data_IF_663006107787
#
_entry.id   IF_663006107787
#
_cell.length_a   1.000
_cell.length_b   1.000
_cell.length_c   1.000
_cell.angle_alpha   90.00
_cell.angle_beta   90.00
_cell.angle_gamma   90.00
#
_symmetry.space_group_name_H-M   'P 1'
#
loop_
_entity.id
_entity.type
_entity.pdbx_description
1 polymer ?
#
# COMPACT_ATOMS: atom_id res chain seq x y z
N UNK A 1 -4.25 5.93 2.07
CA UNK A 1 -3.96 4.63 3.23
C UNK A 1 -2.67 5.16 3.21
N UNK A 2 -2.29 5.70 4.76
CA UNK A 2 -1.05 6.16 5.13
C UNK A 2 -0.65 5.17 6.29
N UNK A 3 0.26 4.86 6.67
CA UNK A 3 0.85 4.11 7.63
C UNK A 3 2.18 4.45 8.03
N UNK A 4 2.38 4.48 9.50
CA UNK A 4 3.42 4.41 10.23
C UNK A 4 4.77 3.65 10.72
N UNK A 5 5.60 3.64 10.20
CA UNK A 5 6.85 2.66 10.60
C UNK A 5 7.05 2.65 11.69
N UNK A 6 6.51 1.42 12.91
CA UNK A 6 6.72 1.10 14.31
C UNK A 6 7.95 0.05 14.63
N UNK A 7 8.70 -0.37 13.30
CA UNK A 7 9.73 -1.30 13.29
C UNK A 7 10.48 -1.43 12.07
N UNK A 8 11.71 -2.05 12.10
CA UNK A 8 12.50 -1.55 10.50
C UNK A 8 13.12 -3.06 10.83
N UNK A 9 13.02 -3.75 11.29
CA UNK A 9 13.65 -4.80 11.75
C UNK A 9 12.36 -6.09 11.67
N UNK A 10 12.74 -8.11 11.00
CA UNK A 10 12.46 -8.84 11.39
C UNK A 10 11.61 -9.44 12.55
N UNK A 11 12.56 -8.63 13.72
CA UNK A 11 12.72 -9.29 15.37
C UNK A 11 11.19 -8.98 15.53
N UNK A 12 9.95 -7.88 14.99
CA UNK A 12 8.39 -7.53 15.63
C UNK A 12 8.13 -8.69 14.60
N UNK A 13 8.24 -9.36 13.52
CA UNK A 13 7.48 -10.18 12.31
C UNK A 13 6.85 -11.42 13.14
N UNK A 14 5.24 -12.00 12.72
CA UNK A 14 4.86 -12.77 13.12
C UNK A 14 5.92 -13.83 12.64
N UNK A 15 5.71 -15.24 13.03
CA UNK A 15 6.04 -16.17 12.39
C UNK A 15 5.96 -16.60 11.22
N UNK A 16 4.45 -16.78 11.08
CA UNK A 16 4.33 -16.42 9.20
C UNK A 16 4.85 -16.14 8.20
N UNK A 17 5.39 -14.76 8.97
CA UNK A 17 6.54 -13.67 7.89
C UNK A 17 8.05 -14.08 8.05
N UNK A 18 8.55 -15.25 9.04
CA UNK A 18 9.85 -15.47 9.06
C UNK A 18 9.95 -17.13 8.08
N UNK A 19 10.80 -16.72 6.82
CA UNK A 19 11.41 -17.68 5.66
C UNK A 19 12.96 -17.77 5.33
N UNK A 20 13.60 -18.24 6.41
CA UNK A 20 14.86 -18.00 6.34
C UNK A 20 15.29 -18.68 4.80
N UNK A 21 14.83 -19.31 4.00
CA UNK A 21 15.03 -19.90 2.95
C UNK A 21 15.01 -18.50 1.42
N UNK A 22 14.50 -17.62 1.69
CA UNK A 22 14.38 -16.46 1.29
C UNK A 22 15.09 -15.37 1.44
N UNK A 23 15.78 -15.44 2.65
CA UNK A 23 16.21 -14.40 3.57
C UNK A 23 15.55 -13.99 4.42
N UNK A 24 14.05 -13.77 4.31
CA UNK A 24 13.17 -13.53 5.69
C UNK A 24 13.60 -13.59 7.17
N UNK A 25 14.56 -12.94 8.07
CA UNK A 25 14.82 -13.63 9.57
C UNK A 25 14.40 -12.53 10.21
N UNK A 26 14.76 -13.07 11.21
CA UNK A 26 14.73 -11.96 12.84
C UNK A 26 15.87 -10.52 12.86
N UNK A 27 16.38 -11.02 11.99
CA UNK A 27 18.06 -9.94 11.74
C UNK A 27 18.33 -9.02 10.73
N UNK A 28 16.71 -9.93 9.87
CA UNK A 28 17.00 -9.21 8.62
C UNK A 28 16.40 -7.43 8.75
N UNK A 29 17.28 -6.67 8.30
CA UNK A 29 16.69 -4.76 8.34
C UNK A 29 16.35 -4.54 7.23
N UNK A 30 14.90 -3.50 7.38
CA UNK A 30 14.41 -3.53 6.39
C UNK A 30 14.67 -1.66 6.03
N UNK A 31 14.80 -1.12 5.16
CA UNK A 31 15.09 0.00 4.61
C UNK A 31 14.24 1.00 4.74
N UNK A 32 13.04 1.31 6.13
CA UNK A 32 12.35 1.67 6.58
C UNK A 32 12.82 2.57 8.39
N UNK A 33 12.59 3.89 8.13
CA UNK A 33 12.64 4.78 9.29
C UNK A 33 11.18 4.42 10.05
N UNK A 34 11.51 4.16 11.49
CA UNK A 34 10.76 4.29 12.00
C UNK A 34 10.31 5.50 12.91
N UNK A 35 8.79 5.96 12.65
CA UNK A 35 8.38 6.85 13.01
C UNK A 35 8.16 7.50 11.84
N UNK A 36 8.65 7.40 10.59
CA UNK A 36 8.23 7.78 9.18
C UNK A 36 7.31 7.12 8.57
N UNK A 37 6.07 8.31 8.00
CA UNK A 37 5.09 7.89 7.26
C UNK A 37 4.88 7.59 5.68
N UNK A 38 4.39 6.70 5.34
CA UNK A 38 4.54 5.96 3.89
C UNK A 38 2.83 6.38 3.01
N UNK A 39 2.94 6.22 2.28
CA UNK A 39 1.84 6.33 1.18
C UNK A 39 1.84 4.45 0.62
N UNK A 40 0.80 4.11 1.00
CA UNK A 40 0.60 2.54 0.81
C UNK A 40 -0.22 2.37 -0.75
N UNK A 41 0.59 2.05 -2.06
CA UNK A 41 0.50 2.03 -3.20
C UNK A 41 -0.49 0.79 -4.05
N UNK A 42 -0.28 -0.16 -3.38
CA UNK A 42 -0.56 -1.89 -3.14
C UNK A 42 -0.69 -2.38 -2.12
N UNK A 43 -1.38 -3.18 -1.82
CA UNK A 43 -1.16 -4.33 -0.97
C UNK A 43 -1.56 -5.95 -1.50
N UNK A 44 -1.00 -6.65 -1.05
CA UNK A 44 -1.22 -8.28 -1.14
C UNK A 44 -1.87 -8.69 0.35
N UNK A 45 -2.79 -10.14 0.37
CA UNK A 45 -2.69 -10.76 1.34
C UNK A 45 -2.39 -12.41 0.83
N UNK A 46 -1.87 -13.08 1.46
CA UNK A 46 -1.42 -14.48 1.08
C UNK A 46 -1.04 -15.33 2.17
N UNK A 47 -1.93 -16.34 2.80
CA UNK A 47 -1.73 -17.16 3.67
C UNK A 47 -1.79 -16.63 4.81
N UNK A 48 -2.62 -15.92 4.80
CA UNK A 48 -2.46 -14.67 6.71
C UNK A 48 -1.82 -13.51 6.34
N UNK A 49 -0.57 -13.60 5.66
CA UNK A 49 0.44 -12.32 5.80
C UNK A 49 0.09 -11.49 4.31
N UNK A 50 -0.05 -10.27 5.33
CA UNK A 50 -0.52 -9.33 4.32
C UNK A 50 1.06 -8.01 4.38
N UNK A 51 0.97 -7.82 3.24
CA UNK A 51 2.60 -6.91 2.61
C UNK A 51 2.09 -5.59 1.79
N UNK A 52 2.69 -5.08 2.13
CA UNK A 52 2.37 -3.38 1.69
C UNK A 52 3.57 -3.03 0.67
N UNK A 53 3.06 -2.32 -0.55
CA UNK A 53 3.97 -1.81 -1.35
C UNK A 53 4.27 -0.36 -1.65
N UNK A 54 5.27 -0.30 -0.92
CA UNK A 54 5.60 1.59 -0.37
C UNK A 54 6.59 1.81 -0.77
N UNK A 55 6.71 3.00 -1.08
CA UNK A 55 8.58 3.68 -1.69
C UNK A 55 8.99 3.79 -0.62
N UNK A 56 10.02 3.23 -0.31
CA UNK A 56 10.71 2.71 1.12
C UNK A 56 12.11 3.70 0.68
N UNK A 57 12.81 4.02 2.36
CA UNK A 57 13.66 4.45 2.11
C UNK A 57 15.10 4.66 0.86
N UNK A 58 14.88 2.91 0.32
CA UNK A 58 15.96 2.68 -0.59
C UNK A 58 16.28 3.87 -1.75
N UNK A 59 15.32 5.10 -1.83
CA UNK A 59 14.46 5.83 -2.97
C UNK A 59 15.24 5.00 -4.60
N UNK A 60 13.98 4.15 -3.98
CA UNK A 60 13.22 3.42 -5.50
C UNK A 60 12.23 4.26 -6.00
N UNK A 61 12.49 4.18 -7.50
CA UNK A 61 11.21 4.47 -7.98
C UNK A 61 10.24 3.59 -8.63
N UNK A 62 9.79 2.66 -7.69
CA UNK A 62 8.98 1.95 -7.91
C UNK A 62 8.43 1.34 -6.54
N UNK A 63 7.24 0.73 -6.24
CA UNK A 63 6.76 0.93 -4.66
C UNK A 63 6.99 -0.52 -4.45
N UNK A 64 8.30 -0.90 -3.05
CA UNK A 64 8.67 -2.13 -2.39
C UNK A 64 7.85 -2.56 -1.84
N UNK A 65 7.58 -4.09 -1.27
CA UNK A 65 6.76 -5.08 -0.63
C UNK A 65 7.56 -4.79 0.94
N UNK A 66 6.62 -4.74 1.71
CA UNK A 66 7.17 -4.51 3.17
C UNK A 66 6.76 -5.64 3.91
N UNK A 67 6.87 -5.72 5.03
CA UNK A 67 5.78 -6.61 6.05
C UNK A 67 4.96 -5.74 7.16
N UNK A 68 3.43 -5.96 6.55
CA UNK A 68 2.48 -5.08 7.45
C UNK A 68 2.62 -4.84 8.79
N UNK A 69 3.11 -5.66 9.52
CA UNK A 69 3.46 -6.08 10.59
C UNK A 69 4.18 -4.55 11.42
N UNK A 70 5.32 -4.51 10.51
CA UNK A 70 5.98 -3.09 11.22
C UNK A 70 5.25 -1.89 10.60
N UNK A 71 3.92 -2.11 10.89
CA UNK A 71 3.44 -0.47 10.80
C UNK A 71 2.17 -0.52 11.73
N UNK A 72 1.54 0.87 11.53
CA UNK A 72 0.83 1.32 12.09
C UNK A 72 -0.10 1.96 11.04
N UNK A 73 -1.44 1.61 11.00
CA UNK A 73 -2.22 2.36 10.31
C UNK A 73 -2.32 3.64 10.56
N UNK A 74 -2.39 5.21 9.91
CA UNK A 74 -2.74 5.92 10.34
C UNK A 74 -4.09 7.01 9.40
N UNK A 75 -4.35 6.43 8.48
CA UNK A 75 -4.99 7.00 7.39
C UNK A 75 -5.66 5.54 7.04
N UNK A 76 -6.83 5.83 7.14
CA UNK A 76 -7.84 4.01 6.81
C UNK A 76 -8.47 4.43 5.59
N UNK A 77 -8.48 5.88 4.97
CA UNK A 77 -9.19 5.72 3.98
C UNK A 77 -8.83 4.66 2.77
N UNK A 78 -9.66 4.43 2.02
CA UNK A 78 -9.51 3.49 0.77
C UNK A 78 -8.87 4.61 -0.63
N UNK A 79 -8.00 4.38 -1.41
CA UNK A 79 -7.91 5.27 -2.31
C UNK A 79 -8.69 5.00 -3.21
N UNK A 80 -9.22 6.31 -3.77
CA UNK A 80 -9.90 5.84 -5.32
C UNK A 80 -9.07 5.19 -6.44
N UNK A 81 -8.26 5.30 -6.41
CA UNK A 81 -7.80 4.52 -7.74
C UNK A 81 -7.36 3.04 -7.21
N UNK A 82 -7.09 2.35 -6.12
CA UNK A 82 -7.34 0.63 -5.52
C UNK A 82 -8.40 0.33 -6.99
N UNK A 83 -8.04 -1.06 -6.94
CA UNK A 83 -8.92 -2.04 -7.49
C UNK A 83 -8.35 -3.19 -6.78
N UNK A 84 -9.69 -3.99 -6.22
CA UNK A 84 -8.98 -5.50 -6.21
C UNK A 84 -8.98 -7.03 -7.15
N UNK A 85 -8.15 -7.64 -6.83
CA UNK A 85 -8.60 -8.85 -7.53
C UNK A 85 -8.50 -10.29 -6.62
N UNK A 86 -8.92 -11.25 -6.55
CA UNK A 86 -8.57 -12.54 -5.99
C UNK A 86 -8.69 -13.57 -7.00
N UNK A 87 -7.36 -13.87 -7.02
CA UNK A 87 -7.38 -15.24 -7.62
C UNK A 87 -7.72 -16.68 -7.35
N UNK A 88 -7.99 -17.76 -7.69
CA UNK A 88 -8.49 -18.75 -7.61
C UNK A 88 -7.92 -19.47 -6.24
N UNK A 89 -6.36 -19.31 -6.43
CA UNK A 89 -5.37 -19.75 -4.86
C UNK A 89 -5.87 -19.48 -3.80
N UNK A 90 -6.55 -17.94 -3.85
CA UNK A 90 -7.01 -17.30 -2.56
C UNK A 90 -6.08 -15.95 -2.28
N UNK A 91 -5.09 -15.62 -3.29
CA UNK A 91 -4.46 -14.66 -3.68
C UNK A 91 -4.86 -13.28 -3.95
N UNK A 92 -5.08 -12.52 -2.61
CA UNK A 92 -5.74 -11.21 -3.11
C UNK A 92 -4.33 -10.00 -3.15
N UNK A 93 -4.67 -9.07 -4.16
CA UNK A 93 -4.35 -7.86 -4.39
C UNK A 93 -4.77 -7.13 -4.66
N UNK A 94 -4.44 -6.23 -4.06
CA UNK A 94 -5.40 -4.34 -4.12
C UNK A 94 -4.06 -3.65 -4.98
N UNK A 95 -4.32 -2.53 -5.75
CA UNK A 95 -3.43 -1.82 -6.76
C UNK A 95 -4.11 -1.21 -7.56
N UNK A 96 -3.74 -0.31 -8.03
CA UNK A 96 -4.08 0.49 -8.95
C UNK A 96 -4.33 -0.26 -10.15
N UNK A 97 -5.05 0.14 -10.98
CA UNK A 97 -5.99 -0.51 -12.50
C UNK A 97 -4.62 -0.91 -13.32
N UNK A 98 -3.45 -0.35 -13.73
CA UNK A 98 -2.38 -0.41 -14.52
C UNK A 98 -1.62 -1.82 -14.09
N UNK A 99 -2.02 -1.61 -12.92
CA UNK A 99 -1.12 -3.57 -12.23
C UNK A 99 -1.57 -4.56 -13.09
N UNK A 100 -3.12 -4.58 -12.88
CA UNK A 100 -3.63 -5.86 -13.56
C UNK A 100 -4.28 -6.04 -15.22
N UNK A 101 -4.51 -4.60 -15.50
CA UNK A 101 -4.65 -4.39 -16.84
C UNK A 101 -3.35 -4.38 -17.82
N UNK A 102 -1.80 -4.21 -17.24
CA UNK A 102 -0.93 -4.28 -18.02
C UNK A 102 -0.38 -5.30 -17.44
N UNK A 103 -0.55 -6.79 -18.71
CA UNK A 103 0.43 -8.07 -18.87
C UNK A 103 2.02 -7.76 -18.09
N UNK A 104 2.25 -7.91 -16.92
CA UNK A 104 3.82 -7.97 -16.05
C UNK A 104 3.79 -6.63 -15.81
N UNK A 105 3.10 -5.83 -15.72
CA UNK A 105 3.31 -4.41 -15.44
C UNK A 105 4.23 -4.33 -14.33
N UNK A 106 4.35 -5.10 -12.81
CA UNK A 106 5.22 -4.74 -11.98
C UNK A 106 6.45 -5.27 -12.35
N UNK A 107 6.55 -6.29 -12.99
CA UNK A 107 7.99 -6.79 -13.52
C UNK A 107 8.71 -5.81 -14.80
N UNK A 108 8.20 -5.57 -15.11
CA UNK A 108 8.31 -4.17 -16.50
C UNK A 108 8.89 -3.32 -15.29
N UNK A 109 7.73 -2.52 -14.60
CA UNK A 109 8.29 -1.32 -13.92
C UNK A 109 9.41 -1.58 -13.06
N UNK A 110 9.99 -3.06 -12.67
CA UNK A 110 10.85 -3.11 -11.72
C UNK A 110 12.09 -3.19 -12.80
N UNK A 111 12.00 -3.31 -13.98
CA UNK A 111 12.81 -3.65 -15.00
C UNK A 111 13.42 -2.12 -15.88
N UNK A 112 12.84 -0.92 -15.23
CA UNK A 112 12.78 0.20 -16.16
C UNK A 112 12.23 0.57 -17.10
N UNK A 113 11.34 -0.29 -17.54
CA UNK A 113 10.34 0.04 -18.80
C UNK A 113 9.92 1.23 -18.45
N UNK A 114 10.41 2.45 -19.76
CA UNK A 114 10.04 4.37 -19.51
C UNK A 114 7.71 4.15 -19.56
N UNK A 115 7.44 2.85 -20.19
CA UNK A 115 6.26 3.24 -19.94
C UNK A 115 5.48 2.76 -18.56
N UNK A 116 5.71 1.62 -18.04
CA UNK A 116 5.22 1.41 -16.66
C UNK A 116 6.29 2.50 -15.70
N UNK A 117 7.02 2.69 -15.96
CA UNK A 117 8.09 4.14 -14.42
C UNK A 117 7.03 5.15 -14.88
N UNK A 118 6.74 5.76 -15.87
CA UNK A 118 6.03 7.13 -16.41
C UNK A 118 4.29 6.82 -15.80
N UNK A 119 3.59 5.30 -15.82
CA UNK A 119 2.40 5.06 -15.19
C UNK A 119 2.50 5.18 -13.93
N UNK A 120 3.63 5.04 -13.23
CA UNK A 120 4.06 4.88 -12.09
C UNK A 120 4.10 6.23 -11.13
N UNK A 121 4.70 6.84 -11.46
CA UNK A 121 4.68 8.35 -11.39
C UNK A 121 3.90 9.03 -11.42
N UNK A 122 2.84 8.82 -12.34
CA UNK A 122 1.54 9.48 -12.49
C UNK A 122 0.81 8.91 -11.39
N UNK A 123 0.82 7.75 -11.27
CA UNK A 123 -0.18 7.33 -10.42
C UNK A 123 0.23 7.64 -8.67
N UNK A 124 1.25 7.75 -8.66
CA UNK A 124 2.04 8.55 -7.39
C UNK A 124 1.81 9.55 -6.99
N UNK A 125 1.93 10.23 -8.02
CA UNK A 125 1.54 11.86 -7.67
C UNK A 125 0.41 12.29 -7.43
N UNK A 126 -1.23 10.88 -7.83
CA UNK A 126 -2.09 11.18 -7.52
C UNK A 126 -2.37 10.85 -6.24
N UNK A 127 -1.94 9.81 -5.84
CA UNK A 127 -2.25 8.87 -4.61
C UNK A 127 -1.83 10.06 -3.03
N UNK A 128 -0.34 10.26 -3.52
CA UNK A 128 -0.21 11.22 -2.72
C UNK A 128 -0.58 12.20 -2.76
N UNK A 129 -1.46 12.89 -3.35
CA UNK A 129 -2.11 14.16 -3.47
C UNK A 129 -3.90 13.68 -2.96
N UNK A 130 -4.09 12.57 -2.18
CA UNK A 130 -5.55 12.45 -2.34
C UNK A 130 -5.41 12.99 -0.49
N UNK A 131 -6.19 14.05 -0.69
CA UNK A 131 -6.89 14.65 0.04
C UNK A 131 -8.24 14.52 0.44
N UNK A 132 -8.59 13.56 0.99
CA UNK A 132 -10.17 13.38 1.37
C UNK A 132 -11.02 14.65 2.52
N UNK A 133 -11.01 15.39 2.30
CA UNK A 133 -11.55 16.75 3.01
C UNK A 133 -13.27 16.36 2.79
N UNK A 134 -13.37 15.26 3.09
CA UNK A 134 -14.53 14.56 3.37
C UNK A 134 -15.45 14.69 4.69
N UNK A 135 -16.48 15.95 4.63
CA UNK A 135 -17.14 16.24 6.35
C UNK A 135 -17.66 14.84 7.16
N UNK A 136 -16.93 14.48 8.34
CA UNK A 136 -17.61 13.31 8.62
C UNK A 136 -19.13 13.16 8.53
N UNK A 137 -19.57 11.79 8.62
CA UNK A 137 -20.67 11.52 8.22
C UNK A 137 -21.56 12.03 9.19
N UNK A 138 -21.61 12.24 10.22
CA UNK A 138 -22.30 12.86 10.93
C UNK A 138 -22.94 14.55 10.51
N UNK A 139 -21.89 15.34 9.86
CA UNK A 139 -21.63 16.24 9.26
C UNK A 139 -22.63 16.25 8.12
N UNK A 140 -22.19 15.36 7.51
CA UNK A 140 -23.06 15.04 5.77
C UNK A 140 -24.68 14.89 5.69
N UNK A 141 -25.06 14.05 7.29
CA UNK A 141 -26.26 13.46 7.39
C UNK A 141 -27.15 14.80 8.17
N UNK A 142 -26.32 15.41 8.41
CA UNK A 142 -26.92 16.75 8.93
C UNK A 142 -27.36 18.03 8.22
N UNK A 143 -26.51 18.23 7.45
CA UNK A 143 -26.36 18.89 5.96
C UNK A 143 -27.57 18.41 4.65
N UNK A 144 -28.23 17.41 4.99
CA UNK A 144 -28.90 16.47 4.20
C UNK A 144 -30.13 16.64 4.74
N UNK A 145 -30.31 16.40 6.12
CA UNK A 145 -31.91 16.81 7.27
C UNK A 145 -32.04 17.95 7.09
N UNK A 146 -31.01 19.20 7.07
CA UNK A 146 -31.53 20.71 6.46
C UNK A 146 -32.10 20.82 5.09
N UNK A 147 -31.32 19.98 4.36
CA UNK A 147 -31.56 20.53 2.77
C UNK A 147 -32.87 19.90 2.59
N UNK A 148 -33.36 18.95 3.06
CA UNK A 148 -35.31 18.04 3.36
C UNK A 148 -35.91 18.54 3.77
N UNK A 149 -35.66 19.26 4.43
CA UNK A 149 -36.50 19.97 5.46
C UNK A 149 -37.10 21.50 5.10
N UNK A 150 -36.70 21.71 3.76
CA UNK A 150 -36.91 22.74 2.91
C UNK A 150 -38.15 22.68 1.56
#
# INVERSE_FOLDING_TARGET
MIIRCIANTGALLPDDYIEPTIGYTRQLQFSLTVGREYVVYAFREWRGTIWYYICDDNYSYYPMQNPAPLFEVVDDRVSKYWRFKLSPNGFLMIAFEQWFTDPYFYDKLTDQEEAEVEIFDKVKELMDAEDFDLPPLDVAVEKLREAVSV
#
